data_IF_499499287770
#
_entry.id   IF_499499287770
#
_cell.length_a   1.000
_cell.length_b   1.000
_cell.length_c   1.000
_cell.angle_alpha   90.00
_cell.angle_beta   90.00
_cell.angle_gamma   90.00
#
_symmetry.space_group_name_H-M   'P 1'
#
loop_
_entity.id
_entity.type
_entity.pdbx_description
1 polymer ?
#
# COMPACT_ATOMS: atom_id res chain seq x y z
N UNK A 1 -12.42 -9.76 14.46
CA UNK A 1 -12.79 -8.79 13.46
C UNK A 1 -14.45 -9.10 12.75
N UNK A 2 -15.01 -8.03 13.03
CA UNK A 2 -16.54 -7.96 12.28
C UNK A 2 -16.57 -8.84 11.11
N UNK A 3 -17.75 -9.16 11.38
CA UNK A 3 -18.55 -10.12 10.28
C UNK A 3 -18.73 -9.32 8.84
N UNK A 4 -18.67 -9.53 7.88
CA UNK A 4 -19.33 -8.63 6.52
C UNK A 4 -20.26 -8.23 6.31
N UNK A 5 -21.03 -7.01 5.68
CA UNK A 5 -22.15 -6.99 5.89
C UNK A 5 -22.63 -7.78 4.69
N UNK A 6 -24.15 -7.71 4.56
CA UNK A 6 -24.68 -8.55 3.48
C UNK A 6 -24.82 -7.81 2.20
N UNK A 7 -24.06 -6.76 2.14
CA UNK A 7 -23.61 -5.89 1.28
C UNK A 7 -22.81 -6.26 0.02
N UNK A 8 -21.75 -6.95 0.81
CA UNK A 8 -20.66 -7.91 0.45
C UNK A 8 -20.89 -8.64 -0.47
N UNK A 9 -21.72 -9.51 0.12
CA UNK A 9 -22.36 -10.78 -0.88
C UNK A 9 -23.13 -10.09 -1.90
N UNK A 10 -23.85 -9.10 -1.75
CA UNK A 10 -24.69 -8.69 -3.08
C UNK A 10 -23.49 -8.27 -3.56
N UNK A 11 -22.36 -7.44 -3.93
CA UNK A 11 -21.83 -6.99 -4.67
C UNK A 11 -20.57 -7.82 -5.19
N UNK A 12 -20.24 -9.26 -4.25
CA UNK A 12 -19.20 -9.49 -4.63
C UNK A 12 -19.07 -10.25 -6.45
N UNK A 13 -18.06 -10.59 -6.66
CA UNK A 13 -17.72 -10.85 -8.16
C UNK A 13 -18.51 -10.11 -8.95
N UNK A 14 -19.38 -8.90 -9.06
CA UNK A 14 -19.77 -7.59 -9.97
C UNK A 14 -18.76 -7.31 -10.89
N UNK A 15 -18.74 -6.77 -12.16
CA UNK A 15 -18.15 -6.47 -12.61
C UNK A 15 -18.31 -4.67 -12.83
N UNK A 16 -17.76 -3.51 -12.52
CA UNK A 16 -17.91 -2.53 -12.71
C UNK A 16 -16.71 -1.93 -13.59
N UNK A 17 -17.65 -1.20 -15.08
CA UNK A 17 -17.01 -0.64 -15.77
C UNK A 17 -16.90 0.57 -15.86
N UNK A 18 -15.87 1.19 -16.43
CA UNK A 18 -15.50 2.67 -16.17
C UNK A 18 -15.19 3.43 -17.76
N UNK A 19 -15.37 4.70 -17.50
CA UNK A 19 -15.21 5.53 -18.93
C UNK A 19 -13.94 5.50 -18.65
N UNK A 20 -13.55 6.19 -19.72
CA UNK A 20 -11.82 6.52 -19.86
C UNK A 20 -11.66 7.32 -18.98
N UNK A 21 -10.52 7.04 -17.96
CA UNK A 21 -9.95 7.85 -17.16
C UNK A 21 -8.40 8.19 -16.83
N UNK A 22 -7.80 8.82 -16.05
CA UNK A 22 -6.20 9.40 -15.70
C UNK A 22 -5.96 7.76 -15.86
N UNK A 23 -6.43 7.06 -14.90
CA UNK A 23 -5.77 6.04 -14.19
C UNK A 23 -5.62 4.56 -15.31
N UNK A 24 -5.99 4.63 -16.58
CA UNK A 24 -6.36 4.10 -17.47
C UNK A 24 -7.47 2.77 -16.77
N UNK A 25 -8.25 2.59 -15.77
CA UNK A 25 -8.77 1.80 -15.27
C UNK A 25 -9.89 1.22 -16.11
N UNK A 26 -10.02 -0.26 -16.79
CA UNK A 26 -11.15 -0.52 -17.58
C UNK A 26 -12.58 -0.82 -16.57
N UNK A 27 -12.10 -2.01 -15.71
CA UNK A 27 -12.75 -2.53 -14.97
C UNK A 27 -12.43 -2.75 -13.42
N UNK A 28 -13.30 -3.03 -12.51
CA UNK A 28 -13.19 -3.60 -11.11
C UNK A 28 -14.02 -5.06 -11.08
N UNK A 29 -13.29 -6.13 -10.32
CA UNK A 29 -14.52 -6.69 -9.31
C UNK A 29 -13.67 -7.15 -8.37
N UNK A 30 -15.10 -7.06 -7.27
CA UNK A 30 -14.57 -7.37 -6.03
C UNK A 30 -15.15 -8.57 -5.68
N UNK A 31 -14.37 -9.95 -5.13
CA UNK A 31 -14.95 -10.92 -4.71
C UNK A 31 -14.83 -11.13 -3.06
N UNK A 32 -15.64 -11.14 -2.25
CA UNK A 32 -15.26 -11.28 -1.08
C UNK A 32 -15.89 -13.01 -0.56
N UNK A 33 -15.18 -13.67 -0.50
CA UNK A 33 -14.87 -15.40 0.10
C UNK A 33 -14.56 -15.90 0.98
N UNK A 34 -13.91 -14.45 2.20
CA UNK A 34 -13.52 -14.95 3.66
C UNK A 34 -13.41 -13.31 4.54
N UNK A 35 -13.24 -13.72 5.89
CA UNK A 35 -13.38 -12.77 6.93
C UNK A 35 -11.82 -11.97 6.65
N UNK A 36 -11.18 -11.98 5.70
CA UNK A 36 -9.41 -11.56 6.04
C UNK A 36 -9.37 -11.21 5.11
N UNK A 37 -9.42 -11.62 3.78
CA UNK A 37 -9.30 -11.36 2.69
C UNK A 37 -10.25 -11.32 1.21
N UNK A 38 -10.17 -9.97 0.10
CA UNK A 38 -10.70 -10.13 -1.03
C UNK A 38 -10.11 -10.33 -2.11
N UNK A 39 -10.33 -10.61 -2.78
CA UNK A 39 -10.20 -10.70 -4.22
C UNK A 39 -10.53 -9.80 -5.38
N UNK A 40 -9.66 -8.64 -5.38
CA UNK A 40 -9.68 -7.70 -6.60
C UNK A 40 -9.08 -8.33 -8.31
N UNK A 41 -9.87 -7.80 -8.85
CA UNK A 41 -10.07 -7.89 -10.32
C UNK A 41 -10.00 -6.86 -11.15
N UNK A 42 -8.78 -6.35 -11.41
CA UNK A 42 -8.64 -5.04 -12.12
C UNK A 42 -8.08 -5.03 -13.22
N UNK A 43 -8.66 -4.51 -14.53
CA UNK A 43 -8.74 -4.53 -15.98
C UNK A 43 -8.16 -3.42 -15.96
N UNK A 44 -6.98 -2.88 -16.69
CA UNK A 44 -6.34 -1.48 -17.20
C UNK A 44 -6.35 -1.64 -18.46
N UNK A 45 -5.85 -0.88 -19.44
CA UNK A 45 -5.95 -0.87 -20.85
C UNK A 45 -5.38 -2.02 -21.60
N UNK A 46 -4.34 -2.39 -20.94
CA UNK A 46 -3.04 -3.78 -21.61
C UNK A 46 -2.93 -4.43 -21.06
N UNK A 47 -3.44 -4.47 -19.40
CA UNK A 47 -3.41 -5.52 -18.52
C UNK A 47 -4.48 -5.69 -17.40
N UNK A 48 -4.08 -7.34 -17.24
CA UNK A 48 -5.52 -7.76 -16.05
C UNK A 48 -4.55 -8.30 -14.82
N UNK A 49 -4.93 -7.49 -13.56
CA UNK A 49 -4.28 -8.12 -12.53
C UNK A 49 -4.99 -9.20 -12.03
N UNK A 50 -4.86 -9.92 -11.06
CA UNK A 50 -5.96 -10.88 -9.70
C UNK A 50 -5.17 -10.52 -8.46
N UNK A 51 -5.59 -9.46 -7.56
CA UNK A 51 -4.67 -8.86 -6.75
C UNK A 51 -5.63 -9.40 -5.32
N UNK A 52 -5.27 -9.83 -4.15
CA UNK A 52 -5.60 -10.30 -2.62
C UNK A 52 -5.63 -8.68 -2.62
N UNK A 53 -7.03 -8.46 -1.07
CA UNK A 53 -7.06 -7.37 -0.72
C UNK A 53 -7.31 -7.70 1.03
N UNK A 54 -6.44 -7.29 1.75
CA UNK A 54 -6.57 -7.32 3.01
C UNK A 54 -8.14 -6.88 3.73
N UNK A 55 -9.01 -7.05 4.31
CA UNK A 55 -9.49 -6.84 5.02
C UNK A 55 -9.59 -6.43 7.01
N UNK A 56 -8.45 -6.91 7.28
CA UNK A 56 -8.05 -7.33 8.57
C UNK A 56 -6.82 -5.65 8.57
N UNK A 57 -7.24 -4.71 7.79
CA UNK A 57 -6.42 -3.68 7.82
C UNK A 57 -4.72 -4.06 7.86
N UNK A 58 -4.81 -4.92 6.90
CA UNK A 58 -3.10 -5.64 6.68
C UNK A 58 -3.11 -5.33 5.15
N UNK A 59 -2.02 -4.61 4.54
CA UNK A 59 -1.80 -4.67 3.33
C UNK A 59 -1.27 -5.98 2.73
N UNK A 60 -1.87 -6.58 1.85
CA UNK A 60 -1.47 -7.79 0.66
C UNK A 60 -0.86 -7.12 0.01
N UNK A 61 0.38 -7.61 -0.44
CA UNK A 61 1.68 -7.16 -1.66
C UNK A 61 1.28 -8.68 -2.75
N UNK A 62 1.21 -7.95 -3.70
CA UNK A 62 1.57 -8.66 -5.13
C UNK A 62 2.47 -8.55 -5.82
N UNK A 63 3.13 -9.14 -6.07
CA UNK A 63 4.29 -8.92 -7.36
C UNK A 63 3.71 -8.28 -8.57
N UNK A 64 4.12 -7.26 -9.51
CA UNK A 64 3.67 -6.42 -10.71
C UNK A 64 2.79 -5.47 -10.14
N UNK A 65 2.69 -4.79 -11.50
CA UNK A 65 2.24 -3.33 -11.46
C UNK A 65 3.59 -2.54 -12.11
N UNK A 66 3.21 -1.69 -12.53
CA UNK A 66 3.57 -0.40 -13.55
C UNK A 66 4.86 -0.22 -12.74
N UNK A 67 4.70 0.45 -11.89
CA UNK A 67 6.30 1.07 -11.10
C UNK A 67 6.66 -0.14 -9.98
N UNK A 68 6.32 -1.52 -10.29
CA UNK A 68 6.69 -2.39 -9.01
C UNK A 68 5.32 -2.62 -8.14
N UNK A 69 5.96 -3.74 -7.00
CA UNK A 69 4.66 -3.89 -6.16
C UNK A 69 3.80 -3.53 -6.06
N UNK A 70 2.58 -4.03 -5.78
CA UNK A 70 1.38 -3.57 -5.45
C UNK A 70 0.88 -3.83 -4.04
N UNK A 71 0.28 -3.09 -3.35
CA UNK A 71 -0.94 -3.70 -1.88
C UNK A 71 -2.10 -3.14 -1.69
N UNK A 72 -2.59 -4.07 -1.35
CA UNK A 72 -3.88 -3.65 -1.39
C UNK A 72 -4.73 -4.04 0.19
N UNK A 73 -5.55 -3.24 0.61
CA UNK A 73 -6.45 -3.24 2.19
C UNK A 73 -7.35 -2.45 2.00
N UNK A 74 -8.78 -2.78 2.64
CA UNK A 74 -9.92 -2.59 2.54
C UNK A 74 -10.75 -2.81 3.66
N UNK A 75 -11.55 -1.68 3.87
CA UNK A 75 -12.73 -2.30 4.77
C UNK A 75 -13.82 -1.70 4.88
N UNK A 76 -15.02 -2.42 5.18
CA UNK A 76 -16.31 -1.32 5.30
C UNK A 76 -16.43 -0.49 6.23
N UNK A 77 -16.34 0.57 5.51
CA UNK A 77 -16.86 1.67 6.35
C UNK A 77 -17.96 2.16 7.08
N UNK A 78 -19.17 1.53 5.98
CA UNK A 78 -21.08 1.75 6.75
C UNK A 78 -21.37 0.26 5.98
N UNK A 79 -22.85 -0.31 5.79
CA UNK A 79 -22.95 -1.53 5.64
C UNK A 79 -22.80 -1.19 3.85
N UNK A 80 -23.05 -0.20 3.94
CA UNK A 80 -23.06 0.18 2.43
C UNK A 80 -22.14 0.86 1.52
N UNK A 81 -20.51 1.08 2.31
CA UNK A 81 -19.75 1.78 1.58
C UNK A 81 -18.50 0.86 1.87
N UNK A 82 -17.91 0.40 0.89
CA UNK A 82 -16.57 -0.21 1.11
C UNK A 82 -15.14 0.73 0.85
N UNK A 83 -14.29 0.94 1.70
CA UNK A 83 -13.07 1.72 0.81
C UNK A 83 -12.05 0.58 0.58
N UNK A 84 -11.04 0.92 -0.24
CA UNK A 84 -9.71 0.49 -0.49
C UNK A 84 -8.98 1.29 -0.67
N UNK A 85 -7.71 1.08 -0.26
CA UNK A 85 -6.64 1.28 -0.80
C UNK A 85 -5.46 0.57 -1.64
N UNK A 86 -5.10 1.40 -2.68
CA UNK A 86 -4.47 1.18 -3.69
C UNK A 86 -2.93 2.25 -3.52
N UNK A 87 -1.89 0.99 -3.13
CA UNK A 87 -0.63 1.64 -2.88
C UNK A 87 0.58 0.94 -3.88
N UNK A 88 1.04 1.52 -4.37
CA UNK A 88 2.55 1.56 -5.13
C UNK A 88 3.50 1.00 -4.28
N UNK A 89 3.93 -0.03 -3.90
CA UNK A 89 4.83 -0.02 -2.23
C UNK A 89 6.72 0.87 -3.04
N UNK A 90 6.09 0.69 -4.47
CA UNK A 90 7.75 0.67 -4.75
C UNK A 90 8.31 2.10 -5.39
N UNK A 91 7.01 3.05 -5.06
CA UNK A 91 7.65 4.26 -4.95
C UNK A 91 7.26 5.74 -3.95
N UNK A 92 7.52 4.64 -2.88
CA UNK A 92 7.33 5.58 -1.40
C UNK A 92 9.21 5.71 -1.28
N UNK A 93 10.05 6.59 -1.80
CA UNK A 93 11.58 6.68 -1.24
C UNK A 93 11.51 7.37 -0.30
N UNK A 94 12.28 7.17 0.90
CA UNK A 94 12.24 7.78 1.58
C UNK A 94 13.65 8.07 2.13
N UNK A 95 14.00 9.00 1.97
CA UNK A 95 15.40 9.45 2.20
C UNK A 95 15.77 10.34 3.16
N UNK A 96 16.65 9.99 4.39
CA UNK A 96 16.54 10.69 5.59
C UNK A 96 18.19 10.87 5.54
N UNK A 97 19.13 12.17 5.86
CA UNK A 97 20.00 12.56 6.04
C UNK A 97 20.31 13.23 7.82
N UNK A 98 21.36 12.68 8.04
CA UNK A 98 21.27 13.63 9.37
C UNK A 98 23.09 13.80 9.41
N UNK A 99 23.30 15.10 9.36
CA UNK A 99 24.85 15.48 9.65
C UNK A 99 24.99 16.05 11.14
N UNK A 100 26.15 15.42 11.72
CA UNK A 100 26.20 15.63 13.80
C UNK A 100 27.72 15.85 13.74
N UNK A 101 27.69 17.32 13.80
CA UNK A 101 29.19 18.00 14.49
C UNK A 101 29.31 17.13 15.49
N UNK A 102 30.68 16.77 15.75
CA UNK A 102 31.50 16.80 17.13
C UNK A 102 32.43 18.12 17.22
N UNK A 103 32.25 18.46 18.19
CA UNK A 103 32.89 19.97 18.75
C UNK A 103 34.22 19.05 18.69
N UNK A 104 35.49 19.29 18.20
CA UNK A 104 36.59 18.93 18.69
C UNK A 104 37.23 19.74 19.90
N UNK A 105 37.38 19.21 20.85
CA UNK A 105 38.57 19.30 22.02
C UNK A 105 39.93 19.10 21.37
N UNK A 106 40.68 20.67 20.83
CA UNK A 106 42.30 20.07 21.37
C UNK A 106 42.57 20.33 21.85
N UNK A 107 42.98 19.71 22.82
CA UNK A 107 43.83 19.61 24.12
C UNK A 107 45.29 19.85 24.12
N UNK A 108 45.61 21.50 24.38
CA UNK A 108 46.58 21.95 24.11
C UNK A 108 48.11 21.20 24.41
N UNK A 109 48.97 20.61 24.02
CA UNK A 109 49.96 20.31 25.09
C UNK A 109 51.09 21.54 25.91
N UNK A 110 50.82 21.19 27.42
CA UNK A 110 51.83 21.84 28.03
C UNK A 110 53.35 21.01 28.17
N UNK A 111 54.49 21.39 27.48
CA UNK A 111 55.77 20.44 27.69
C UNK A 111 56.67 20.81 29.02
N UNK A 112 57.01 20.02 30.02
CA UNK A 112 57.58 20.07 30.77
C UNK A 112 59.14 20.64 30.47
N UNK A 113 59.62 21.31 31.51
CA UNK A 113 61.33 21.77 31.42
C UNK A 113 62.29 20.52 31.48
N UNK A 114 63.21 20.25 31.06
CA UNK A 114 64.45 19.29 31.08
C UNK A 114 64.90 19.39 32.49
N UNK A 115 65.19 18.52 32.93
CA UNK A 115 66.51 18.56 34.34
C UNK A 115 67.87 18.59 34.20
#
# INVERSE_FOLDING_TARGET
MPSLPDMAEKISGKTYVFEPNPYNIKSISLSFSGREEAILNLSLEEEQHVLPVGLDNIYRISPGGEFGPLAFKGFWRTDNEFVFYYNEVSNINNYQKSRRQRKSCSNGQVKAPPT
#
